data_IF_647553469420
#
_entry.id   IF_647553469420
#
_cell.length_a   1.000
_cell.length_b   1.000
_cell.length_c   1.000
_cell.angle_alpha   90.00
_cell.angle_beta   90.00
_cell.angle_gamma   90.00
#
_symmetry.space_group_name_H-M   'P 1'
#
loop_
_entity.id
_entity.type
_entity.pdbx_description
1 polymer ?
#
# COMPACT_ATOMS: atom_id res chain seq x y z
N UNK A 1 5.96 0.48 20.88
CA UNK A 1 6.81 0.65 21.10
C UNK A 1 6.51 -0.84 21.57
N UNK A 2 8.05 -1.58 21.51
CA UNK A 2 8.53 -2.65 22.09
C UNK A 2 9.25 -2.35 23.71
N UNK A 3 8.97 -3.08 24.09
CA UNK A 3 8.84 -3.01 25.92
C UNK A 3 9.56 -4.38 26.21
N UNK A 4 10.29 -4.41 27.24
CA UNK A 4 10.31 -5.28 28.44
C UNK A 4 9.75 -6.08 29.91
N UNK A 5 8.58 -5.50 29.67
CA UNK A 5 7.80 -5.42 30.40
C UNK A 5 6.27 -6.27 30.79
N UNK A 6 6.43 -7.07 31.96
CA UNK A 6 5.56 -8.20 31.54
C UNK A 6 4.09 -7.66 31.29
N UNK A 7 3.47 -7.97 30.37
CA UNK A 7 2.21 -7.60 30.06
C UNK A 7 1.29 -8.71 29.68
N UNK A 8 -0.04 -8.64 30.15
CA UNK A 8 -0.92 -9.61 29.47
C UNK A 8 -0.85 -8.93 28.10
N UNK A 9 -0.82 -10.38 27.17
CA UNK A 9 -1.45 -9.77 25.75
C UNK A 9 -3.07 -9.64 26.21
N UNK A 10 -3.50 -9.02 24.65
CA UNK A 10 -4.66 -8.69 24.22
C UNK A 10 -5.06 -10.26 23.83
N UNK A 11 -6.55 -11.05 23.82
CA UNK A 11 -6.94 -11.19 23.08
C UNK A 11 -6.69 -11.08 21.45
N UNK A 12 -6.94 -12.30 20.69
CA UNK A 12 -7.01 -12.14 19.15
C UNK A 12 -7.90 -11.87 19.04
N UNK A 13 -8.16 -10.85 17.88
CA UNK A 13 -9.18 -10.68 17.11
C UNK A 13 -9.81 -11.57 16.15
N UNK A 14 -10.95 -11.57 15.73
CA UNK A 14 -11.44 -12.71 14.76
C UNK A 14 -10.38 -12.53 13.22
N UNK A 15 -10.56 -13.86 12.51
CA UNK A 15 -9.78 -14.04 11.36
C UNK A 15 -10.56 -13.55 10.48
N UNK A 16 -10.14 -12.76 9.85
CA UNK A 16 -10.97 -11.91 8.53
C UNK A 16 -11.78 -10.93 8.75
N UNK A 17 -12.00 -9.91 8.86
CA UNK A 17 -12.97 -9.13 9.76
C UNK A 17 -14.17 -8.68 7.91
N UNK A 18 -13.54 -9.16 6.64
CA UNK A 18 -14.14 -9.00 5.69
C UNK A 18 -15.41 -9.81 5.51
N UNK A 19 -16.68 -8.87 5.48
CA UNK A 19 -17.93 -9.56 4.82
C UNK A 19 -17.41 -10.79 3.80
N UNK A 20 -18.10 -12.03 3.75
CA UNK A 20 -18.36 -12.84 2.90
C UNK A 20 -18.50 -12.96 1.86
N UNK A 21 -17.25 -12.63 0.51
CA UNK A 21 -17.72 -12.47 -0.98
C UNK A 21 -17.27 -10.98 -0.93
N UNK A 22 -16.81 -10.24 -0.17
CA UNK A 22 -16.25 -9.00 -0.25
C UNK A 22 -15.46 -8.53 -1.05
N UNK A 23 -15.80 -7.97 -2.45
CA UNK A 23 -14.11 -7.49 -3.36
C UNK A 23 -14.27 -6.02 -3.45
N UNK A 24 -14.54 -5.43 -2.40
CA UNK A 24 -14.90 -3.93 -2.82
C UNK A 24 -13.91 -3.00 -3.30
N UNK A 25 -12.93 -3.02 -2.54
CA UNK A 25 -11.40 -2.53 -2.49
C UNK A 25 -10.52 -3.03 -3.91
N UNK A 26 -10.87 -4.28 -4.22
CA UNK A 26 -10.07 -4.56 -5.23
C UNK A 26 -10.63 -4.16 -6.45
N UNK A 27 -12.25 -4.18 -6.44
CA UNK A 27 -12.68 -3.73 -7.81
C UNK A 27 -12.50 -2.12 -7.80
N UNK A 28 -12.52 -1.05 -7.18
CA UNK A 28 -11.95 -0.12 -7.24
C UNK A 28 -11.03 0.59 -7.39
N UNK A 29 -9.75 -0.73 -7.07
CA UNK A 29 -8.42 -0.58 -7.05
C UNK A 29 -8.31 0.73 -8.43
N UNK A 30 -7.08 1.41 -8.74
CA UNK A 30 -7.20 2.12 -9.80
C UNK A 30 -5.71 1.48 -10.65
N UNK A 31 -5.00 0.97 -9.58
CA UNK A 31 -3.63 0.47 -10.07
C UNK A 31 -3.39 -1.28 -10.16
N UNK A 32 -4.77 -1.65 -9.70
CA UNK A 32 -5.25 -3.51 -9.86
C UNK A 32 -4.41 -4.08 -9.61
N UNK A 33 -3.55 -3.64 -8.36
CA UNK A 33 -2.67 -4.18 -7.23
C UNK A 33 -3.16 -5.84 -6.85
N UNK A 34 -4.78 -5.80 -6.61
CA UNK A 34 -5.48 -7.05 -6.32
C UNK A 34 -5.67 -7.98 -7.25
N UNK A 35 -4.66 -9.72 -6.91
CA UNK A 35 -5.55 -10.55 -8.08
C UNK A 35 -6.42 -10.93 -7.78
N UNK A 36 -6.74 -12.30 -8.21
CA UNK A 36 -8.42 -12.46 -8.87
C UNK A 36 -8.78 -13.20 -7.63
N UNK A 37 -7.70 -13.50 -6.83
CA UNK A 37 -7.79 -14.24 -4.84
C UNK A 37 -7.34 -13.22 -4.30
N UNK A 38 -7.73 -11.83 -4.66
CA UNK A 38 -7.81 -10.53 -3.87
C UNK A 38 -7.11 -10.02 -2.77
N UNK A 39 -5.75 -10.91 -2.75
CA UNK A 39 -3.86 -10.89 -2.29
C UNK A 39 -3.53 -9.37 -2.86
N UNK A 40 -3.03 -8.69 -2.25
CA UNK A 40 -2.13 -7.46 -2.62
C UNK A 40 -1.22 -7.54 -3.22
N UNK A 41 -0.75 -7.04 -3.85
CA UNK A 41 0.54 -6.91 -4.52
C UNK A 41 1.27 -5.03 -4.10
N UNK A 42 2.08 -4.90 -3.08
CA UNK A 42 2.40 -3.76 -3.26
C UNK A 42 3.37 -3.45 -3.90
N UNK A 43 3.96 -3.79 -4.74
CA UNK A 43 4.83 -2.96 -5.88
C UNK A 43 4.30 -2.73 -7.05
N UNK A 44 2.80 -3.26 -7.03
CA UNK A 44 2.13 -2.76 -8.54
C UNK A 44 0.91 -1.73 -7.74
N UNK A 45 0.48 -1.39 -6.48
CA UNK A 45 -0.01 -0.68 -5.94
C UNK A 45 1.15 0.66 -5.53
N UNK A 46 2.82 0.64 -5.00
CA UNK A 46 3.28 1.63 -5.24
C UNK A 46 3.76 2.57 -6.41
N UNK A 47 3.78 1.86 -7.85
CA UNK A 47 4.13 2.37 -8.72
C UNK A 47 2.88 3.38 -9.22
N UNK A 48 1.74 3.44 -8.59
CA UNK A 48 0.32 3.98 -8.73
C UNK A 48 0.36 5.13 -7.97
N UNK A 49 0.45 5.00 -6.13
CA UNK A 49 0.33 5.92 -5.24
C UNK A 49 1.25 6.47 -4.89
N UNK A 50 2.67 6.03 -5.71
CA UNK A 50 3.76 7.45 -5.29
C UNK A 50 3.85 8.25 -6.70
N UNK A 51 3.74 9.74 -6.29
CA UNK A 51 3.40 10.39 -7.27
C UNK A 51 4.34 11.67 -6.60
N UNK A 52 6.13 11.18 -7.02
CA UNK A 52 6.78 12.33 -6.76
C UNK A 52 7.55 12.04 -8.56
N UNK A 53 7.04 13.72 -9.02
CA UNK A 53 7.14 14.06 -10.51
C UNK A 53 8.33 13.41 -10.84
N UNK A 54 9.39 13.56 -10.37
CA UNK A 54 10.72 13.14 -11.13
C UNK A 54 11.06 11.50 -10.74
N UNK A 55 10.24 10.42 -10.33
CA UNK A 55 10.32 9.18 -10.58
C UNK A 55 10.05 8.79 -12.19
N UNK A 56 8.93 9.35 -12.77
CA UNK A 56 8.75 8.85 -14.23
C UNK A 56 10.08 9.47 -15.08
N UNK A 57 11.15 10.46 -14.66
CA UNK A 57 11.82 10.61 -15.44
C UNK A 57 13.44 9.73 -15.10
N UNK A 58 13.50 9.49 -13.23
CA UNK A 58 14.58 8.99 -13.02
C UNK A 58 14.38 7.45 -13.17
N UNK A 59 13.38 6.86 -13.01
CA UNK A 59 13.14 5.28 -13.35
C UNK A 59 12.64 4.88 -14.27
N UNK A 60 12.99 5.68 -15.63
CA UNK A 60 12.53 5.48 -16.57
C UNK A 60 13.36 4.40 -17.57
N UNK A 61 14.88 4.67 -17.27
CA UNK A 61 15.89 3.87 -17.84
C UNK A 61 16.15 2.51 -16.98
N UNK A 62 17.28 1.71 -17.60
CA UNK A 62 17.63 0.38 -16.48
C UNK A 62 18.74 0.73 -15.78
N UNK A 63 19.27 2.31 -15.65
CA UNK A 63 20.14 2.74 -14.72
C UNK A 63 19.57 3.24 -13.79
N UNK A 64 18.14 3.94 -13.85
CA UNK A 64 17.37 4.73 -12.83
C UNK A 64 17.31 3.51 -12.04
N UNK A 65 16.48 2.16 -12.12
CA UNK A 65 16.13 0.78 -11.90
C UNK A 65 17.31 0.38 -11.33
N UNK A 66 18.55 0.37 -11.43
CA UNK A 66 19.64 -0.46 -10.70
C UNK A 66 20.20 0.80 -9.42
N UNK A 67 19.30 2.15 -9.61
CA UNK A 67 19.90 2.87 -8.80
C UNK A 67 18.23 3.34 -7.74
N UNK A 68 17.60 2.69 -7.81
CA UNK A 68 16.30 2.66 -6.97
C UNK A 68 16.06 3.11 -5.96
N UNK A 69 16.97 2.58 -5.01
CA UNK A 69 16.55 3.29 -3.65
C UNK A 69 17.55 4.47 -3.12
N UNK A 70 18.64 4.73 -4.11
CA UNK A 70 19.37 6.17 -3.79
C UNK A 70 17.94 7.12 -4.65
N UNK A 71 17.41 6.91 -5.59
CA UNK A 71 16.28 7.70 -6.47
C UNK A 71 15.02 8.31 -5.16
N UNK A 72 15.15 6.92 -4.52
CA UNK A 72 13.71 6.93 -3.74
C UNK A 72 14.05 7.80 -2.24
N UNK A 73 15.42 7.37 -1.98
CA UNK A 73 15.98 7.97 -0.51
C UNK A 73 16.55 9.43 -0.71
N UNK A 74 16.64 9.99 -2.11
CA UNK A 74 17.37 11.26 -2.42
C UNK A 74 15.85 12.44 -2.49
N UNK A 75 15.10 11.33 -3.30
CA UNK A 75 13.80 12.47 -3.73
C UNK A 75 12.07 11.76 -2.70
N UNK A 76 12.32 11.03 -1.76
CA UNK A 76 11.52 10.37 -1.50
C UNK A 76 10.87 11.12 -0.34
N UNK A 77 11.64 12.17 0.04
CA UNK A 77 11.34 13.00 1.05
C UNK A 77 10.11 14.09 0.91
N UNK A 78 9.68 13.70 -0.11
CA UNK A 78 8.17 14.21 -0.17
C UNK A 78 7.61 13.22 -0.97
N UNK A 79 7.95 11.67 -1.04
CA UNK A 79 6.57 11.02 -1.08
C UNK A 79 5.26 11.06 -0.90
N UNK A 80 3.89 11.58 -1.28
CA UNK A 80 2.87 11.60 -1.00
C UNK A 80 2.28 10.04 -1.09
N UNK A 81 2.01 9.74 -0.67
CA UNK A 81 0.89 8.25 -0.95
C UNK A 81 -0.37 9.20 -0.76
N UNK A 82 -0.51 9.47 -1.85
CA UNK A 82 -1.99 10.08 -2.47
C UNK A 82 -2.86 9.04 -3.01
N UNK A 83 -3.56 7.86 -2.83
CA UNK A 83 -4.54 7.05 -3.02
C UNK A 83 -5.38 6.36 -1.49
N UNK A 84 -6.26 6.72 -1.63
CA UNK A 84 -7.06 6.12 -0.44
C UNK A 84 -8.10 5.08 -1.08
N UNK A 85 -8.58 5.21 -2.14
CA UNK A 85 -10.30 4.31 -2.80
C UNK A 85 -9.85 3.30 -2.09
N UNK A 86 -9.29 2.53 -1.96
CA UNK A 86 -9.77 1.02 -1.35
C UNK A 86 -10.31 1.06 0.19
N UNK A 87 -9.72 2.55 0.66
CA UNK A 87 -10.57 2.89 2.06
C UNK A 87 -11.90 3.18 2.02
N UNK A 88 -11.83 4.16 0.91
CA UNK A 88 -13.44 4.86 0.86
C UNK A 88 -14.44 3.57 0.74
N UNK A 89 -13.80 2.69 0.16
CA UNK A 89 -15.66 2.02 -0.65
C UNK A 89 -15.60 0.66 0.65
N UNK A 90 -14.68 1.14 1.72
CA UNK A 90 -14.42 -0.52 2.75
C UNK A 90 -15.72 0.02 3.46
N UNK A 91 -16.62 -1.07 3.34
CA UNK A 91 -17.51 -0.92 4.28
C UNK A 91 -17.35 -0.77 5.77
N UNK A 92 -16.37 -1.60 6.97
CA UNK A 92 -15.82 -1.39 7.46
C UNK A 92 -15.28 0.19 7.92
N UNK A 93 -15.00 1.09 6.97
CA UNK A 93 -14.93 2.64 7.13
C UNK A 93 -15.95 3.27 6.80
N UNK A 94 -16.77 3.50 8.00
CA UNK A 94 -17.71 4.12 8.10
C UNK A 94 -17.85 5.28 8.63
N UNK A 95 -16.17 6.05 8.72
CA UNK A 95 -15.92 7.84 8.47
C UNK A 95 -16.64 8.67 8.08
#
# INVERSE_FOLDING_TARGET
MVTDAVIEADPMLPADPCPPNCTACAKICPSKAFDAEGKFNKMTCLGYTIKHAIYPLALSSEAGLKNIERVINTAGHNYWIGCDECLKVCPLNKG
#
